data_IF_248890996439
#
_entry.id   IF_248890996439
#
_cell.length_a   1.000
_cell.length_b   1.000
_cell.length_c   1.000
_cell.angle_alpha   90.00
_cell.angle_beta   90.00
_cell.angle_gamma   90.00
#
_symmetry.space_group_name_H-M   'P 1'
#
loop_
_entity.id
_entity.type
_entity.pdbx_description
1 polymer ?
#
# COMPACT_ATOMS: atom_id res chain seq x y z
N UNK A 1 -37.73 -15.28 12.83
CA UNK A 1 -36.11 -14.56 13.14
C UNK A 1 -35.36 -14.96 12.09
N UNK A 2 -34.87 -13.84 10.92
CA UNK A 2 -34.23 -14.67 9.99
C UNK A 2 -32.29 -15.02 10.65
N UNK A 3 -31.77 -15.68 10.13
CA UNK A 3 -31.14 -16.30 10.84
C UNK A 3 -29.58 -15.58 10.30
N UNK A 4 -29.09 -14.71 11.49
CA UNK A 4 -28.26 -13.63 11.27
C UNK A 4 -26.80 -14.30 10.22
N UNK A 5 -26.59 -13.65 9.23
CA UNK A 5 -25.93 -14.02 7.93
C UNK A 5 -23.94 -13.96 8.97
N UNK A 6 -23.02 -14.75 8.92
CA UNK A 6 -21.75 -14.69 9.18
C UNK A 6 -21.16 -13.80 8.56
N UNK A 7 -20.17 -13.40 8.48
CA UNK A 7 -19.01 -12.91 7.61
C UNK A 7 -17.72 -13.13 8.43
N UNK A 8 -16.56 -13.57 7.89
CA UNK A 8 -15.14 -14.13 8.62
C UNK A 8 -14.57 -13.69 7.75
N UNK A 9 -13.60 -12.64 8.67
CA UNK A 9 -12.63 -12.30 8.26
C UNK A 9 -11.16 -12.62 8.32
N UNK A 10 -10.13 -12.46 7.68
CA UNK A 10 -8.90 -12.04 8.13
C UNK A 10 -7.73 -11.34 7.52
N UNK A 11 -7.56 -10.73 8.34
CA UNK A 11 -6.22 -9.52 8.71
C UNK A 11 -4.77 -9.57 9.01
N UNK A 12 -3.62 -9.98 8.22
CA UNK A 12 -2.66 -10.59 8.93
C UNK A 12 -1.76 -8.76 9.24
N UNK A 13 -2.18 -7.95 9.07
CA UNK A 13 -1.47 -6.81 8.79
C UNK A 13 -1.70 -5.57 8.97
N UNK A 14 -1.39 -4.07 9.73
CA UNK A 14 -2.20 -3.15 10.00
C UNK A 14 -2.90 -2.56 8.40
N UNK A 15 -2.02 -2.71 7.84
CA UNK A 15 -3.02 -2.27 6.08
C UNK A 15 -4.40 -2.65 6.28
N UNK A 16 -4.65 -4.45 6.47
CA UNK A 16 -5.02 -5.16 6.03
C UNK A 16 -6.70 -4.82 7.09
N UNK A 17 -6.15 -4.72 8.96
CA UNK A 17 -6.79 -4.34 9.59
C UNK A 17 -7.86 -3.00 9.32
N UNK A 18 -7.02 -2.06 8.70
CA UNK A 18 -7.68 -0.77 8.34
C UNK A 18 -9.09 -0.91 7.35
N UNK A 19 -8.61 -1.74 5.92
CA UNK A 19 -9.19 -2.03 5.09
C UNK A 19 -10.75 -3.31 6.00
N UNK A 20 -10.35 -3.74 6.91
CA UNK A 20 -11.41 -4.65 7.38
C UNK A 20 -12.52 -3.44 8.26
N UNK A 21 -11.95 -2.74 8.88
CA UNK A 21 -12.44 -1.90 10.32
C UNK A 21 -13.78 -1.27 9.02
N UNK A 22 -12.85 -0.59 7.77
CA UNK A 22 -13.59 0.22 6.77
C UNK A 22 -14.75 -0.48 6.18
N UNK A 23 -14.78 -2.10 5.62
CA UNK A 23 -15.78 -2.71 5.38
C UNK A 23 -16.65 -3.34 5.97
N UNK A 24 -16.39 -3.38 7.58
CA UNK A 24 -17.41 -3.96 8.42
C UNK A 24 -18.50 -2.74 8.85
N UNK A 25 -17.63 -1.50 8.85
CA UNK A 25 -18.42 -0.21 9.53
C UNK A 25 -19.46 0.01 7.74
N UNK A 26 -19.11 0.31 6.92
CA UNK A 26 -20.25 0.28 5.91
C UNK A 26 -20.81 -0.96 6.06
N UNK A 27 -20.42 -2.19 5.89
CA UNK A 27 -21.84 -3.33 6.13
C UNK A 27 -22.72 -3.02 7.39
N UNK A 28 -22.55 -3.23 8.37
CA UNK A 28 -23.22 -2.41 9.60
C UNK A 28 -24.08 -1.37 9.36
N UNK A 29 -23.90 -0.41 8.18
CA UNK A 29 -24.66 0.89 8.14
C UNK A 29 -25.42 0.59 6.78
N UNK A 30 -25.49 -0.53 6.45
CA UNK A 30 -25.85 -0.98 5.05
C UNK A 30 -26.93 -2.28 5.78
N UNK A 31 -26.53 -2.92 6.67
CA UNK A 31 -27.33 -4.25 7.25
C UNK A 31 -26.66 -4.78 8.90
N UNK A 32 -27.49 -4.24 9.60
CA UNK A 32 -26.88 -4.59 10.77
C UNK A 32 -27.40 -6.06 11.27
N UNK A 33 -28.07 -6.69 10.81
CA UNK A 33 -27.92 -8.11 10.97
C UNK A 33 -26.83 -9.03 10.85
N UNK A 34 -26.55 -8.35 10.32
CA UNK A 34 -24.60 -8.91 10.10
C UNK A 34 -23.64 -9.33 11.08
N UNK A 35 -22.90 -10.51 10.81
CA UNK A 35 -22.10 -10.85 12.17
C UNK A 35 -20.59 -10.71 11.74
N UNK A 36 -19.62 -10.85 12.40
CA UNK A 36 -18.18 -10.52 12.01
C UNK A 36 -17.97 -11.46 13.13
N UNK A 37 -16.30 -12.04 12.68
CA UNK A 37 -15.87 -13.20 12.99
C UNK A 37 -14.72 -13.76 12.73
N UNK A 38 -13.35 -13.53 13.45
CA UNK A 38 -11.87 -14.18 12.62
C UNK A 38 -10.75 -13.56 13.15
N UNK A 39 -9.84 -12.79 12.49
CA UNK A 39 -8.59 -12.12 12.57
C UNK A 39 -8.09 -10.94 12.72
N UNK A 40 -7.98 -10.14 13.47
CA UNK A 40 -8.00 -8.38 13.18
C UNK A 40 -7.29 -7.95 14.22
N UNK A 41 -7.37 -6.83 13.72
CA UNK A 41 -6.58 -5.63 15.09
C UNK A 41 -7.30 -4.94 15.77
N UNK A 42 -6.73 -3.66 15.98
CA UNK A 42 -7.59 -3.23 16.94
C UNK A 42 -8.91 -2.07 16.53
N UNK A 43 -8.60 -1.83 14.98
CA UNK A 43 -9.48 -1.06 14.02
C UNK A 43 -10.72 -1.99 14.35
N UNK A 44 -10.17 -3.27 13.73
CA UNK A 44 -11.75 -4.18 13.46
C UNK A 44 -12.33 -4.61 14.50
N UNK A 45 -11.64 -4.23 15.84
CA UNK A 45 -11.77 -4.78 17.48
C UNK A 45 -12.82 -3.60 17.76
N UNK A 46 -13.02 -2.89 17.37
CA UNK A 46 -14.08 -1.34 17.60
C UNK A 46 -14.91 -1.31 17.26
N UNK A 47 -15.50 -2.09 16.46
CA UNK A 47 -16.83 -2.69 15.65
C UNK A 47 -17.49 -3.88 15.99
N UNK A 48 -16.79 -4.51 17.32
CA UNK A 48 -17.74 -5.85 18.15
C UNK A 48 -16.93 -7.25 17.23
N UNK A 49 -15.60 -6.67 17.13
CA UNK A 49 -15.35 -7.78 16.20
C UNK A 49 -14.05 -8.83 17.38
N UNK A 50 -14.11 -10.11 17.38
CA UNK A 50 -13.45 -11.31 17.75
C UNK A 50 -12.26 -11.73 17.42
N UNK A 51 -11.08 -11.21 17.44
CA UNK A 51 -10.10 -12.06 16.93
C UNK A 51 -9.63 -13.05 17.77
N UNK A 52 -9.70 -14.63 16.87
CA UNK A 52 -9.54 -15.82 18.03
C UNK A 52 -8.24 -16.24 18.21
N UNK A 53 -6.94 -14.95 17.57
CA UNK A 53 -5.71 -14.59 18.42
C UNK A 53 -5.00 -13.22 17.76
N UNK A 54 -4.24 -13.14 18.47
CA UNK A 54 -3.45 -11.54 18.19
C UNK A 54 -3.00 -11.82 16.64
N UNK A 55 -3.64 -10.73 16.20
CA UNK A 55 -3.08 -10.25 14.65
C UNK A 55 -1.45 -10.17 14.31
N UNK A 56 -0.93 -9.45 15.44
CA UNK A 56 0.64 -9.59 15.41
C UNK A 56 1.25 -10.93 14.85
N UNK A 57 0.81 -12.30 14.93
CA UNK A 57 1.45 -13.29 15.47
C UNK A 57 1.24 -13.58 13.44
N UNK A 58 0.65 -12.75 12.65
CA UNK A 58 0.79 -13.22 10.96
C UNK A 58 1.46 -11.88 10.45
N UNK A 59 1.68 -10.81 11.69
CA UNK A 59 2.63 -9.37 10.78
C UNK A 59 4.01 -10.34 10.84
N UNK A 60 4.86 -11.10 10.14
CA UNK A 60 5.86 -11.48 10.29
C UNK A 60 6.79 -10.79 9.12
N UNK A 61 7.65 -9.97 8.90
CA UNK A 61 8.66 -9.90 7.87
C UNK A 61 9.39 -10.37 7.67
N UNK A 62 10.68 -10.31 6.61
CA UNK A 62 11.67 -10.66 6.13
C UNK A 62 11.74 -12.78 6.50
N UNK A 63 12.68 -13.18 5.44
CA UNK A 63 12.92 -14.30 5.30
C UNK A 63 13.44 -15.28 6.59
N UNK A 64 14.29 -14.66 7.64
CA UNK A 64 15.00 -15.37 8.73
C UNK A 64 13.51 -15.86 9.69
N UNK A 65 13.37 -14.16 10.06
CA UNK A 65 12.22 -14.33 10.77
C UNK A 65 10.82 -15.26 10.53
N UNK A 66 10.51 -15.18 9.55
CA UNK A 66 9.28 -16.05 8.75
C UNK A 66 9.96 -17.94 9.23
N UNK A 67 11.22 -17.95 8.50
CA UNK A 67 11.71 -19.95 8.75
C UNK A 67 11.85 -19.95 10.25
N UNK A 68 12.09 -19.01 11.21
CA UNK A 68 11.98 -19.44 12.92
C UNK A 68 10.52 -19.73 13.43
N UNK A 69 9.61 -18.79 12.43
CA UNK A 69 8.15 -18.86 13.15
C UNK A 69 7.68 -19.68 12.20
N UNK A 70 7.67 -20.52 11.55
CA UNK A 70 7.08 -21.21 10.08
C UNK A 70 5.95 -22.12 10.43
N UNK A 71 6.28 -22.53 11.99
CA UNK A 71 5.78 -23.59 12.51
C UNK A 71 4.16 -22.99 13.65
N UNK A 72 4.82 -21.63 14.29
CA UNK A 72 3.47 -20.82 14.67
C UNK A 72 2.70 -20.39 13.73
N UNK A 73 2.91 -20.27 12.57
CA UNK A 73 2.36 -19.52 10.93
C UNK A 73 1.26 -20.97 10.80
N UNK A 74 2.06 -21.75 10.51
CA UNK A 74 1.41 -23.14 10.02
C UNK A 74 0.13 -24.01 11.29
N UNK A 75 0.80 -23.34 12.61
CA UNK A 75 -0.48 -23.59 13.53
C UNK A 75 -1.79 -22.45 13.30
N UNK A 76 -1.53 -21.86 12.65
CA UNK A 76 -2.32 -20.51 12.90
C UNK A 76 -2.97 -20.38 11.59
N UNK A 77 -2.54 -20.94 10.64
CA UNK A 77 -3.20 -21.64 9.31
C UNK A 77 -4.38 -22.51 9.99
N UNK A 78 -4.17 -23.47 10.20
CA UNK A 78 -5.08 -25.09 10.71
C UNK A 78 -5.60 -23.70 11.84
N UNK A 79 -5.43 -23.01 12.67
CA UNK A 79 -6.40 -23.13 13.59
C UNK A 79 -7.60 -21.65 12.79
N UNK A 80 -7.19 -21.40 11.95
CA UNK A 80 -8.31 -20.39 11.39
C UNK A 80 -9.21 -21.07 10.07
N UNK A 81 -8.16 -22.14 9.75
CA UNK A 81 -9.18 -22.83 8.49
C UNK A 81 -9.90 -23.68 9.44
N UNK A 82 -9.58 -24.59 10.74
CA UNK A 82 -10.67 -25.69 11.32
C UNK A 82 -11.94 -24.27 12.34
N UNK A 83 -11.46 -23.11 12.27
CA UNK A 83 -12.86 -22.14 13.04
C UNK A 83 -13.44 -21.89 12.20
N UNK A 84 -13.29 -21.71 10.80
CA UNK A 84 -14.27 -21.43 9.35
C UNK A 84 -15.30 -22.56 9.09
N UNK A 85 -14.14 -23.41 9.16
CA UNK A 85 -15.05 -25.30 9.27
C UNK A 85 -16.00 -25.18 9.83
N UNK A 86 -15.57 -24.89 11.33
CA UNK A 86 -16.58 -25.11 12.63
C UNK A 86 -17.90 -24.03 12.93
N UNK A 87 -17.42 -23.17 12.38
CA UNK A 87 -18.55 -21.67 12.27
C UNK A 87 -19.38 -22.30 11.05
N UNK A 88 -19.29 -22.48 9.70
CA UNK A 88 -19.75 -22.19 8.24
C UNK A 88 -20.23 -20.96 8.49
N UNK A 89 -19.35 -20.02 7.87
CA UNK A 89 -19.82 -18.59 7.60
C UNK A 89 -20.38 -18.62 6.85
N UNK A 90 -21.13 -17.79 6.24
CA UNK A 90 -22.14 -16.96 4.75
C UNK A 90 -20.75 -16.77 3.56
N UNK A 91 -19.94 -16.37 4.18
CA UNK A 91 -18.94 -15.85 3.62
C UNK A 91 -17.44 -15.30 4.26
N UNK A 92 -16.28 -15.68 3.39
CA UNK A 92 -14.80 -15.88 4.06
C UNK A 92 -14.48 -14.61 3.29
N UNK A 93 -13.36 -13.56 3.92
CA UNK A 93 -12.62 -12.23 3.33
C UNK A 93 -11.51 -12.73 3.73
N UNK A 94 -10.92 -12.90 3.00
CA UNK A 94 -9.13 -12.75 3.31
C UNK A 94 -8.41 -11.96 2.75
N UNK A 95 -8.29 -10.79 3.16
CA UNK A 95 -7.47 -9.27 3.47
C UNK A 95 -5.82 -9.58 3.99
N UNK A 96 -5.56 -9.04 2.84
CA UNK A 96 -3.98 -8.80 2.34
C UNK A 96 -3.23 -10.19 2.78
N UNK A 97 -1.57 -9.83 3.44
CA UNK A 97 -1.09 -11.04 3.57
C UNK A 97 -0.97 -12.28 2.78
N UNK A 98 -0.05 -12.69 1.48
CA UNK A 98 -0.76 -13.14 0.23
C UNK A 98 -0.31 -14.72 0.49
N UNK A 99 0.65 -15.04 1.46
CA UNK A 99 1.21 -16.17 1.48
C UNK A 99 0.44 -16.96 2.91
N UNK A 100 0.25 -16.42 3.34
CA UNK A 100 -1.25 -16.85 4.73
C UNK A 100 -2.28 -17.27 4.10
N UNK A 101 -2.87 -16.44 3.49
CA UNK A 101 -4.61 -16.07 3.41
C UNK A 101 -4.30 -17.38 2.01
N UNK A 102 -3.48 -17.44 0.65
CA UNK A 102 -3.61 -18.24 -0.04
C UNK A 102 -3.67 -19.67 0.71
N UNK A 103 -2.81 -20.03 1.56
CA UNK A 103 -2.27 -21.37 2.17
C UNK A 103 -3.73 -21.47 3.26
N UNK A 104 -4.50 -20.54 3.69
CA UNK A 104 -5.90 -20.93 4.58
C UNK A 104 -6.85 -21.24 2.87
N UNK A 105 -6.70 -20.82 2.39
CA UNK A 105 -7.90 -20.84 1.01
C UNK A 105 -7.75 -21.71 0.57
N UNK A 106 -6.84 -22.45 -0.06
CA UNK A 106 -6.09 -23.65 -0.56
C UNK A 106 -6.92 -24.54 0.30
N UNK A 107 -6.76 -24.48 1.80
CA UNK A 107 -7.07 -25.69 2.70
C UNK A 107 -8.40 -25.69 2.55
N UNK A 108 -9.09 -24.54 3.06
CA UNK A 108 -10.36 -24.51 2.88
C UNK A 108 -11.12 -25.07 1.07
N UNK A 109 -10.66 -25.03 0.46
CA UNK A 109 -11.16 -25.66 -1.22
C UNK A 109 -11.04 -27.42 -0.72
N UNK A 110 -9.72 -27.75 -0.07
CA UNK A 110 -8.99 -29.22 -0.13
C UNK A 110 -9.77 -29.81 0.94
N UNK A 111 -11.32 -29.24 2.10
CA UNK A 111 -11.58 -29.94 2.59
C UNK A 111 -13.19 -29.35 2.15
N UNK A 112 -13.66 -28.99 0.85
CA UNK A 112 -14.88 -29.10 0.05
C UNK A 112 -15.97 -28.00 1.12
N UNK A 113 -15.29 -26.97 1.22
CA UNK A 113 -15.72 -25.62 1.71
C UNK A 113 -16.27 -24.90 1.11
N UNK A 114 -17.58 -24.89 0.87
CA UNK A 114 -18.75 -24.39 -0.13
C UNK A 114 -19.36 -22.82 -0.12
N UNK A 115 -18.47 -22.23 1.25
CA UNK A 115 -18.81 -20.32 1.14
C UNK A 115 -18.12 -20.01 0.31
N UNK A 116 -18.96 -18.84 -0.19
CA UNK A 116 -17.46 -17.74 -1.09
C UNK A 116 -15.94 -17.54 -0.11
N UNK A 117 -15.27 -17.09 -0.90
CA UNK A 117 -14.05 -17.31 -0.87
C UNK A 117 -13.52 -15.89 -1.74
N UNK A 118 -13.34 -14.58 -0.60
CA UNK A 118 -12.72 -13.07 -1.62
C UNK A 118 -11.81 -12.95 -1.17
N UNK A 119 -10.72 -12.66 -1.84
CA UNK A 119 -9.22 -12.04 -1.89
C UNK A 119 -9.72 -10.38 -1.50
N UNK A 120 -9.04 -9.85 -0.95
CA UNK A 120 -9.30 -8.73 -0.70
C UNK A 120 -7.71 -7.83 -0.80
N UNK A 121 -7.32 -7.37 -1.87
CA UNK A 121 -5.97 -6.59 -1.75
C UNK A 121 -5.22 -7.63 -2.97
N UNK A 122 -5.00 -7.62 -3.96
CA UNK A 122 -4.35 -8.09 -4.95
C UNK A 122 -2.38 -8.92 -4.73
N UNK A 123 -2.15 -9.64 -4.78
CA UNK A 123 -1.48 -9.64 -4.59
C UNK A 123 -0.03 -9.57 -5.87
N UNK A 124 1.27 -8.79 -5.70
CA UNK A 124 1.91 -8.27 -6.71
C UNK A 124 2.72 -9.28 -7.76
N UNK A 125 1.46 -10.25 -7.83
CA UNK A 125 2.08 -11.52 -9.06
C UNK A 125 2.35 -11.53 -10.14
N UNK A 126 1.82 -10.34 -10.71
CA UNK A 126 1.78 -9.37 -12.18
C UNK A 126 3.25 -9.17 -12.36
N UNK A 127 3.87 -8.84 -11.32
CA UNK A 127 5.47 -8.25 -11.49
C UNK A 127 6.33 -9.32 -12.16
N UNK A 128 5.71 -10.40 -11.20
CA UNK A 128 7.37 -11.65 -11.49
C UNK A 128 7.18 -12.85 -11.28
N UNK A 129 5.51 -13.50 -10.68
CA UNK A 129 5.20 -14.85 -10.36
C UNK A 129 3.32 -14.95 -11.43
N UNK A 130 3.46 -14.46 -12.49
CA UNK A 130 1.94 -14.63 -13.16
C UNK A 130 1.35 -15.80 -12.91
N UNK A 131 1.85 -17.17 -12.82
CA UNK A 131 1.49 -18.52 -12.82
C UNK A 131 0.59 -18.62 -11.11
N UNK A 132 1.05 -17.73 -10.44
CA UNK A 132 0.39 -17.63 -9.34
C UNK A 132 -1.28 -17.10 -9.24
N UNK A 133 -1.53 -16.39 -10.04
CA UNK A 133 -2.89 -16.10 -10.42
C UNK A 133 -3.37 -17.39 -10.74
N UNK A 134 -3.14 -18.06 -11.82
CA UNK A 134 -3.99 -19.40 -12.12
C UNK A 134 -3.98 -20.20 -11.17
N UNK A 135 -3.57 -20.21 -9.84
CA UNK A 135 -3.14 -21.04 -8.11
C UNK A 135 -4.58 -20.25 -7.35
N UNK A 136 -5.15 -19.20 -7.60
CA UNK A 136 -5.60 -18.29 -6.69
C UNK A 136 -6.93 -18.48 -7.59
N UNK A 137 -7.36 -18.16 -8.65
CA UNK A 137 -8.31 -18.71 -9.47
C UNK A 137 -9.55 -20.10 -9.16
N UNK A 138 -8.46 -20.66 -8.41
CA UNK A 138 -8.86 -22.00 -8.05
C UNK A 138 -9.13 -22.19 -6.58
N UNK A 139 -8.67 -21.37 -5.59
CA UNK A 139 -8.71 -21.07 -4.27
C UNK A 139 -9.62 -20.18 -4.13
N UNK A 140 -9.86 -18.95 -4.69
CA UNK A 140 -10.56 -17.82 -4.57
C UNK A 140 -11.90 -17.56 -5.54
N UNK A 141 -13.47 -17.27 -4.97
CA UNK A 141 -14.25 -17.02 -5.88
C UNK A 141 -14.39 -16.05 -5.94
N UNK A 142 -13.91 -14.60 -5.83
CA UNK A 142 -13.63 -13.23 -6.10
C UNK A 142 -12.15 -12.86 -5.42
N UNK A 143 -11.76 -11.78 -6.66
CA UNK A 143 -10.88 -10.88 -5.72
C UNK A 143 -11.29 -9.19 -6.10
N UNK A 144 -11.31 -8.80 -5.14
CA UNK A 144 -10.80 -6.91 -4.46
C UNK A 144 -9.43 -6.42 -5.14
N UNK A 145 -9.58 -5.70 -6.34
CA UNK A 145 -7.99 -5.67 -6.94
C UNK A 145 -8.29 -3.67 -5.86
N UNK A 146 -6.67 -3.35 -5.91
CA UNK A 146 -6.36 -1.93 -5.29
C UNK A 146 -6.00 -1.08 -6.49
N UNK A 147 -5.58 -1.46 -7.56
CA UNK A 147 -5.15 -0.66 -8.73
C UNK A 147 -6.28 -1.24 -10.53
N UNK A 148 -5.88 -0.72 -10.89
CA UNK A 148 -6.94 -0.83 -12.28
C UNK A 148 -6.41 -1.41 -13.21
N UNK A 149 -5.44 -1.92 -13.44
CA UNK A 149 -4.49 -3.18 -14.32
C UNK A 149 -4.54 -4.21 -13.64
N UNK A 150 -4.81 -4.64 -12.38
CA UNK A 150 -5.07 -5.95 -11.85
C UNK A 150 -6.20 -6.48 -12.03
N UNK A 151 -7.32 -5.52 -12.26
CA UNK A 151 -8.43 -6.39 -12.70
C UNK A 151 -8.66 -7.34 -13.93
N UNK A 152 -7.95 -6.92 -15.34
CA UNK A 152 -8.01 -7.55 -16.24
C UNK A 152 -6.92 -8.41 -16.25
N UNK A 153 -6.12 -8.22 -15.72
CA UNK A 153 -4.48 -9.63 -15.22
C UNK A 153 -5.59 -10.62 -14.52
N UNK A 154 -6.35 -10.61 -13.31
CA UNK A 154 -6.82 -11.53 -13.04
C UNK A 154 -8.21 -12.30 -13.56
N UNK A 155 -8.81 -11.51 -14.36
CA UNK A 155 -9.84 -12.06 -14.80
C UNK A 155 -9.55 -12.82 -16.03
N UNK A 156 -8.06 -12.07 -16.63
CA UNK A 156 -7.82 -13.16 -18.03
C UNK A 156 -6.97 -15.15 -17.40
N UNK A 157 -6.98 -15.12 -16.25
CA UNK A 157 -6.59 -15.98 -15.46
C UNK A 157 -7.46 -16.92 -14.64
N UNK A 158 -8.63 -16.47 -14.83
CA UNK A 158 -9.75 -17.21 -14.34
C UNK A 158 -10.81 -16.52 -13.32
N UNK A 159 -9.87 -15.62 -12.84
CA UNK A 159 -10.85 -14.97 -10.93
C UNK A 159 -11.08 -13.91 -11.38
N UNK A 160 -12.74 -13.92 -11.29
CA UNK A 160 -13.46 -13.12 -11.05
C UNK A 160 -12.84 -11.99 -10.36
N UNK A 161 -13.05 -10.47 -11.02
CA UNK A 161 -12.22 -9.56 -10.29
C UNK A 161 -13.13 -8.10 -10.07
N UNK A 162 -12.73 -7.33 -8.85
CA UNK A 162 -13.24 -6.21 -8.96
C UNK A 162 -12.43 -4.54 -8.60
N UNK A 163 -12.51 -3.90 -9.23
CA UNK A 163 -11.70 -3.19 -9.29
C UNK A 163 -12.23 -2.39 -8.25
N UNK A 164 -12.01 -2.58 -6.91
CA UNK A 164 -12.17 -1.23 -5.86
C UNK A 164 -11.83 0.28 -5.47
N UNK A 165 -11.00 0.35 -6.09
CA UNK A 165 -9.76 1.70 -5.81
C UNK A 165 -8.99 1.44 -4.73
N UNK A 166 -8.09 2.66 -4.35
CA UNK A 166 -7.12 2.05 -3.38
C UNK A 166 -7.67 2.92 -2.13
N UNK A 167 -6.95 2.25 -0.93
CA UNK A 167 -7.90 2.93 0.52
C UNK A 167 -7.25 4.49 0.64
N UNK A 168 -6.36 4.56 0.44
CA UNK A 168 -5.40 6.05 0.30
C UNK A 168 -6.78 7.15 -0.37
N UNK A 169 -7.21 6.72 -1.00
CA UNK A 169 -8.13 8.10 -1.83
C UNK A 169 -8.78 8.50 -0.30
N UNK A 170 -9.71 7.59 0.73
CA UNK A 170 -10.46 7.95 1.54
C UNK A 170 -9.75 8.70 2.53
N UNK A 171 -8.41 8.27 2.47
CA UNK A 171 -7.61 9.15 3.59
C UNK A 171 -7.01 10.57 2.82
N UNK A 172 -6.62 10.87 1.82
CA UNK A 172 -6.73 12.25 1.42
C UNK A 172 -7.84 13.07 1.58
N UNK A 173 -9.32 12.55 1.21
CA UNK A 173 -10.69 12.58 1.04
C UNK A 173 -10.67 13.48 2.69
N UNK A 174 -10.46 12.59 3.28
CA UNK A 174 -10.91 13.36 5.02
C UNK A 174 -9.81 14.18 5.41
N UNK A 175 -8.93 14.77 5.24
CA UNK A 175 -8.19 15.68 5.15
C UNK A 175 -9.14 17.07 5.29
N UNK A 176 -8.95 17.80 6.17
CA UNK A 176 -9.60 19.27 6.21
C UNK A 176 -9.30 20.33 5.29
N UNK A 177 -10.18 21.30 4.83
CA UNK A 177 -9.31 22.12 3.74
C UNK A 177 -8.80 23.25 4.70
N UNK A 178 -8.77 23.75 5.60
CA UNK A 178 -7.99 24.60 6.60
C UNK A 178 -6.97 24.44 7.55
N UNK A 179 -6.81 22.78 7.43
CA UNK A 179 -5.64 21.95 7.70
C UNK A 179 -4.19 22.52 6.93
N UNK A 180 -3.37 22.79 7.29
CA UNK A 180 -2.02 23.81 6.69
C UNK A 180 -0.64 22.66 7.63
N UNK A 181 -0.08 22.42 6.25
CA UNK A 181 1.07 22.08 7.12
C UNK A 181 2.26 23.20 7.47
N UNK A 182 2.32 24.04 6.72
CA UNK A 182 2.76 25.01 6.31
C UNK A 182 2.88 25.98 7.75
N UNK A 183 2.07 26.17 8.01
CA UNK A 183 1.24 27.21 9.48
C UNK A 183 1.46 26.42 10.43
N UNK A 184 1.56 25.11 10.53
CA UNK A 184 1.47 24.14 11.63
C UNK A 184 3.10 23.82 11.94
N UNK A 185 4.07 23.97 11.01
CA UNK A 185 5.71 23.85 10.91
C UNK A 185 6.35 25.54 10.91
N UNK A 186 5.48 26.31 10.57
CA UNK A 186 6.08 27.76 10.37
C UNK A 186 7.18 27.73 9.21
N UNK A 187 6.46 26.97 8.08
CA UNK A 187 7.24 27.22 6.82
C UNK A 187 6.97 28.39 6.26
N UNK A 188 6.12 28.97 6.42
CA UNK A 188 5.41 30.12 5.41
C UNK A 188 5.75 29.82 3.40
N UNK A 189 6.46 30.41 2.79
CA UNK A 189 6.68 29.75 1.37
C UNK A 189 7.73 29.52 1.24
N UNK A 190 8.53 28.78 2.52
CA UNK A 190 10.08 28.25 2.03
C UNK A 190 9.73 26.70 0.91
N UNK A 191 10.60 26.47 -0.06
CA UNK A 191 10.48 25.11 -0.54
C UNK A 191 10.60 24.46 0.08
N UNK A 192 9.79 23.05 0.00
CA UNK A 192 9.98 21.86 0.21
C UNK A 192 9.90 20.50 -0.34
N UNK A 193 11.08 20.42 0.17
CA UNK A 193 11.69 18.96 -0.66
C UNK A 193 11.40 17.73 0.26
N UNK A 194 10.35 16.84 0.27
CA UNK A 194 10.44 15.35 0.68
C UNK A 194 11.17 14.15 0.55
N UNK A 195 11.42 13.72 1.42
CA UNK A 195 12.65 12.40 1.55
C UNK A 195 11.80 11.18 1.97
N UNK A 196 11.66 10.19 1.18
CA UNK A 196 11.16 8.73 2.08
C UNK A 196 12.13 7.44 1.44
N UNK A 197 12.91 7.31 2.04
CA UNK A 197 13.75 6.60 1.72
C UNK A 197 13.74 4.79 2.08
N UNK A 198 12.18 4.68 2.08
CA UNK A 198 11.71 3.76 2.47
C UNK A 198 10.94 3.19 3.73
N UNK A 199 10.70 2.53 3.65
CA UNK A 199 10.01 1.59 5.23
C UNK A 199 10.80 0.45 5.96
N UNK A 200 11.71 -0.07 5.56
CA UNK A 200 12.90 -1.28 5.71
C UNK A 200 13.79 -0.31 5.98
N UNK A 201 14.41 -0.80 7.02
CA UNK A 201 15.70 -0.30 7.60
C UNK A 201 17.04 -0.65 6.59
N UNK A 202 17.20 -1.74 5.60
CA UNK A 202 17.88 -2.33 4.52
C UNK A 202 17.48 -0.99 3.57
N UNK A 203 16.49 -0.59 2.96
CA UNK A 203 16.02 0.21 1.94
C UNK A 203 16.80 1.80 2.27
N UNK A 204 15.98 1.69 3.70
CA UNK A 204 16.40 2.88 4.20
C UNK A 204 18.18 3.37 4.20
N UNK A 205 18.89 2.35 4.80
CA UNK A 205 20.40 2.44 5.18
C UNK A 205 21.28 2.72 3.44
N UNK A 206 20.44 2.22 2.69
CA UNK A 206 21.01 1.85 1.37
C UNK A 206 20.54 3.36 0.37
N UNK A 207 19.46 4.04 0.68
CA UNK A 207 19.13 5.40 -0.27
C UNK A 207 19.44 6.36 0.64
N UNK A 208 20.10 5.84 2.00
CA UNK A 208 20.42 7.98 2.65
C UNK A 208 21.16 8.24 1.70
N UNK A 209 22.50 7.81 2.17
CA UNK A 209 24.39 8.48 1.55
C UNK A 209 23.81 8.62 0.28
N UNK A 210 23.41 8.26 -0.88
CA UNK A 210 23.64 9.05 -2.35
C UNK A 210 22.39 9.84 -2.16
N UNK A 211 21.28 10.10 -1.85
CA UNK A 211 20.14 11.12 -1.20
C UNK A 211 21.27 12.43 -0.69
N UNK A 212 21.82 12.16 0.66
CA UNK A 212 22.47 12.88 1.28
C UNK A 212 23.67 13.95 1.01
N UNK A 213 24.42 13.29 0.04
CA UNK A 213 25.54 14.13 -1.01
C UNK A 213 24.34 14.93 -2.04
N UNK A 214 23.47 14.27 -2.60
CA UNK A 214 22.91 15.32 -3.42
C UNK A 214 21.91 16.36 -2.53
N UNK A 215 22.11 15.93 -1.44
CA UNK A 215 20.74 17.20 -0.88
C UNK A 215 21.22 18.32 -0.55
N UNK A 216 23.18 18.52 0.01
CA UNK A 216 23.83 19.34 0.35
C UNK A 216 24.04 19.83 -0.92
N UNK A 217 24.23 19.46 -2.63
CA UNK A 217 24.07 20.08 -3.80
C UNK A 217 23.01 21.10 -4.05
N UNK A 218 22.09 20.89 -3.91
CA UNK A 218 20.22 20.71 -3.98
C UNK A 218 20.72 22.32 -3.20
N UNK A 219 20.81 22.01 -1.70
CA UNK A 219 20.51 23.11 -0.53
C UNK A 219 21.27 24.39 -1.00
N UNK A 220 22.49 24.07 -1.38
CA UNK A 220 23.28 25.29 -1.79
C UNK A 220 22.67 25.76 -3.49
N UNK A 221 21.87 25.29 -4.15
CA UNK A 221 21.22 25.73 -5.64
C UNK A 221 19.88 26.69 -4.60
N UNK A 222 19.34 25.99 -3.43
CA UNK A 222 17.94 26.40 -2.58
C UNK A 222 18.15 26.71 -1.31
N UNK A 223 18.60 27.42 -0.72
CA UNK A 223 19.46 27.95 0.27
C UNK A 223 18.13 28.17 1.61
N UNK A 224 17.12 28.30 1.20
CA UNK A 224 15.63 28.49 1.80
C UNK A 224 15.02 26.83 1.86
N UNK A 225 15.85 25.69 1.60
CA UNK A 225 14.74 24.67 1.05
C UNK A 225 14.80 23.50 2.49
N UNK A 226 13.73 23.48 2.95
CA UNK A 226 13.67 22.67 3.80
C UNK A 226 13.57 21.38 3.69
N UNK A 227 13.66 20.27 4.13
CA UNK A 227 13.77 18.87 4.26
C UNK A 227 12.91 18.42 4.73
N UNK A 228 11.55 17.81 4.48
CA UNK A 228 10.75 16.88 5.36
C UNK A 228 10.67 15.36 5.07
N UNK A 229 11.13 14.74 6.40
CA UNK A 229 11.24 13.00 5.91
C UNK A 229 9.85 12.62 6.74
N UNK A 230 9.03 12.00 6.33
CA UNK A 230 8.09 11.35 7.21
C UNK A 230 8.67 9.76 6.95
N UNK A 231 8.33 9.47 8.69
CA UNK A 231 8.59 7.95 8.62
C UNK A 231 8.03 7.44 9.59
N UNK A 232 8.13 6.11 9.96
CA UNK A 232 8.18 5.26 11.29
C UNK A 232 8.52 6.20 12.69
N UNK A 233 7.77 6.02 13.93
CA UNK A 233 8.85 6.66 14.37
C UNK A 233 10.11 6.03 15.18
N UNK A 234 10.07 4.45 15.51
CA UNK A 234 11.22 3.96 15.72
C UNK A 234 12.29 4.16 14.56
N UNK A 235 12.20 4.96 13.20
CA UNK A 235 12.89 5.61 12.65
C UNK A 235 13.23 6.94 13.29
N UNK A 236 12.54 7.82 13.74
CA UNK A 236 12.82 9.00 14.05
C UNK A 236 14.34 9.67 14.67
N UNK A 237 14.42 8.98 15.40
CA UNK A 237 16.05 9.47 16.01
C UNK A 237 17.40 9.30 14.84
N UNK A 238 17.22 7.91 14.01
CA UNK A 238 18.21 7.89 13.23
C UNK A 238 17.99 8.79 11.53
N UNK A 239 17.13 9.20 11.48
CA UNK A 239 16.50 10.23 10.44
C UNK A 239 17.41 12.08 10.88
N UNK A 240 16.77 11.98 12.55
CA UNK A 240 17.58 13.08 12.55
C UNK A 240 18.85 13.38 12.72
N UNK A 241 19.41 12.36 13.44
CA UNK A 241 21.27 12.01 12.97
C UNK A 241 21.65 11.90 11.59
N UNK A 242 20.99 11.46 10.52
CA UNK A 242 21.55 11.84 9.28
C UNK A 242 21.47 13.28 8.83
N UNK A 243 20.39 13.68 9.00
CA UNK A 243 19.55 14.84 8.56
C UNK A 243 19.53 15.99 9.78
N UNK A 244 20.52 16.61 10.48
CA UNK A 244 19.63 17.56 11.59
C UNK A 244 18.99 18.47 11.30
N UNK A 245 19.36 19.34 10.04
CA UNK A 245 18.38 20.78 9.52
C UNK A 245 16.95 19.89 9.32
N UNK A 246 16.61 18.56 8.85
CA UNK A 246 15.05 18.39 8.64
C UNK A 246 14.35 18.38 9.58
N UNK A 247 12.94 18.46 8.85
CA UNK A 247 11.88 18.26 9.81
C UNK A 247 11.30 16.92 9.82
N UNK A 248 11.58 15.93 10.39
CA UNK A 248 10.90 14.35 10.41
C UNK A 248 9.67 14.45 10.98
N UNK A 249 8.92 13.74 10.51
CA UNK A 249 7.53 13.45 10.85
C UNK A 249 7.05 11.97 10.83
N UNK A 250 6.21 11.58 11.28
CA UNK A 250 5.99 11.01 12.12
C UNK A 250 4.57 10.26 12.42
N UNK A 251 3.76 11.22 12.52
CA UNK A 251 1.94 11.46 12.45
C UNK A 251 2.04 10.99 11.13
N UNK A 252 0.96 10.24 10.77
CA UNK A 252 0.10 10.08 9.89
C UNK A 252 -0.79 11.10 9.36
N UNK A 253 -1.27 11.75 9.60
CA UNK A 253 -1.76 13.26 8.76
C UNK A 253 -1.38 14.17 8.88
N UNK A 254 -0.41 14.09 9.70
CA UNK A 254 0.66 15.12 8.97
C UNK A 254 1.70 15.18 7.89
N UNK A 255 1.76 13.62 7.45
CA UNK A 255 2.25 12.92 6.60
C UNK A 255 1.59 13.67 5.57
N UNK A 256 0.31 13.07 5.26
CA UNK A 256 -0.62 13.71 4.50
C UNK A 256 -0.96 14.97 3.91
N UNK A 257 -1.12 16.15 4.94
CA UNK A 257 -0.76 17.53 5.12
C UNK A 257 0.72 18.12 4.06
N UNK A 258 1.57 17.38 4.65
CA UNK A 258 2.61 17.24 4.41
C UNK A 258 2.75 17.13 2.36
N UNK A 259 1.82 16.38 2.01
CA UNK A 259 1.55 15.57 0.54
C UNK A 259 1.17 16.64 -0.37
N UNK A 260 0.03 17.42 0.68
CA UNK A 260 -0.50 18.83 -0.29
C UNK A 260 0.12 19.92 -0.43
N UNK A 261 1.19 20.14 0.28
CA UNK A 261 1.39 21.67 0.45
C UNK A 261 3.21 21.01 -0.17
N UNK A 262 3.83 20.30 -0.22
CA UNK A 262 5.50 20.31 -0.76
C UNK A 262 5.30 20.72 -1.96
N UNK A 263 6.60 20.70 -2.33
CA UNK A 263 7.13 21.39 -3.54
C UNK A 263 7.36 20.09 -4.75
N UNK A 264 8.63 19.04 -4.10
CA UNK A 264 8.92 17.90 -4.87
C UNK A 264 9.03 16.92 -3.58
N UNK A 265 9.23 15.60 -4.30
CA UNK A 265 9.65 14.55 -3.22
C UNK A 265 10.50 13.85 -4.34
N UNK A 266 11.78 13.15 -3.18
CA UNK A 266 12.64 12.35 -3.51
C UNK A 266 11.86 10.82 -3.02
N UNK A 267 11.63 10.26 -3.81
CA UNK A 267 11.07 8.53 -2.74
C UNK A 267 11.48 7.64 -3.58
N UNK A 268 11.60 6.06 -1.92
CA UNK A 268 12.17 5.01 -2.76
C UNK A 268 10.39 4.58 -3.18
N UNK A 269 10.88 3.04 -4.24
CA UNK A 269 10.10 2.86 -5.27
C UNK A 269 9.19 1.75 -3.93
N UNK A 270 7.75 1.95 -3.84
CA UNK A 270 6.49 1.24 -3.00
C UNK A 270 5.09 2.05 -3.28
N UNK A 271 4.26 1.73 -2.56
CA UNK A 271 2.68 2.32 -2.29
C UNK A 271 3.11 4.11 -1.71
N UNK A 272 4.18 4.53 -1.19
CA UNK A 272 4.31 5.99 -1.32
C UNK A 272 4.02 6.65 -2.38
N UNK A 273 4.86 6.23 -3.72
CA UNK A 273 4.67 6.63 -5.09
C UNK A 273 3.10 6.88 -5.29
N UNK A 274 2.15 5.89 -4.86
CA UNK A 274 0.66 6.43 -5.55
C UNK A 274 0.46 7.34 -4.49
N UNK A 275 0.32 7.37 -2.82
CA UNK A 275 0.13 8.21 -2.08
C UNK A 275 0.34 9.94 -2.52
N UNK A 276 1.72 10.02 -2.63
CA UNK A 276 2.37 10.86 -3.65
C UNK A 276 1.96 11.76 -5.13
N UNK A 277 1.56 10.49 -6.08
CA UNK A 277 0.61 10.57 -7.02
C UNK A 277 -0.75 11.61 -6.87
N UNK A 278 -1.69 10.63 -6.14
CA UNK A 278 -2.82 10.99 -5.84
C UNK A 278 -2.89 12.69 -5.40
N UNK A 279 -1.77 12.61 -4.45
CA UNK A 279 -1.42 14.11 -3.50
C UNK A 279 -1.06 15.17 -5.09
N UNK A 280 -0.82 14.75 -6.15
CA UNK A 280 -0.50 15.45 -7.14
C UNK A 280 1.19 16.07 -6.78
N UNK A 281 1.81 15.94 -6.09
CA UNK A 281 3.66 15.81 -5.92
C UNK A 281 4.14 15.40 -7.12
N UNK A 282 5.11 16.43 -7.45
CA UNK A 282 5.95 15.84 -8.60
C UNK A 282 7.04 14.79 -8.09
N UNK A 283 7.58 13.97 -8.67
CA UNK A 283 8.14 13.32 -8.00
C UNK A 283 9.55 12.57 -8.76
N UNK A 284 10.92 12.61 -7.92
CA UNK A 284 11.75 11.56 -8.42
C UNK A 284 11.68 10.69 -7.77
N UNK A 285 11.84 9.40 -8.78
CA UNK A 285 11.47 7.48 -7.61
C UNK A 285 12.68 7.38 -7.68
N UNK A 286 13.75 7.10 -6.73
CA UNK A 286 14.43 5.93 -6.53
C UNK A 286 14.48 4.39 -5.77
N UNK A 287 15.36 3.97 -6.34
CA UNK A 287 15.31 2.40 -5.64
C UNK A 287 16.93 1.91 -5.81
N UNK A 288 17.36 0.98 -4.81
CA UNK A 288 18.41 0.58 -4.70
C UNK A 288 18.43 -0.88 -3.85
N UNK A 289 18.87 -1.82 -4.78
CA UNK A 289 18.75 -3.30 -3.82
C UNK A 289 20.41 -3.66 -3.80
N UNK A 290 20.57 -4.58 -2.64
CA UNK A 290 22.14 -4.90 -2.77
C UNK A 290 22.48 -5.88 -3.95
N UNK A 291 23.53 -6.44 -4.76
CA UNK A 291 24.01 -6.65 -5.86
C UNK A 291 23.40 -8.16 -5.70
N UNK A 292 23.30 -9.02 -4.97
CA UNK A 292 22.86 -10.05 -5.00
C UNK A 292 21.33 -10.26 -5.44
N UNK A 293 20.56 -9.79 -4.37
CA UNK A 293 19.08 -9.74 -4.97
C UNK A 293 18.89 -8.65 -6.48
N UNK A 294 19.37 -7.74 -6.75
CA UNK A 294 19.11 -7.10 -7.50
C UNK A 294 19.38 -7.79 -9.23
N UNK A 295 20.70 -9.00 -8.97
CA UNK A 295 20.75 -10.02 -10.05
C UNK A 295 19.79 -11.09 -10.45
N UNK A 296 18.65 -11.66 -9.55
CA UNK A 296 17.89 -12.18 -9.24
C UNK A 296 16.72 -11.41 -10.16
N UNK A 297 16.41 -10.16 -9.11
CA UNK A 297 15.07 -9.47 -9.72
C UNK A 297 15.01 -8.71 -10.89
N UNK A 298 15.72 -8.23 -11.40
CA UNK A 298 16.20 -7.93 -12.61
C UNK A 298 15.85 -8.76 -13.92
N UNK A 299 16.29 -10.01 -13.76
CA UNK A 299 16.33 -11.13 -14.62
C UNK A 299 14.38 -11.80 -14.05
N UNK A 300 14.02 -12.05 -13.10
CA UNK A 300 12.85 -12.44 -13.16
C UNK A 300 11.59 -11.08 -13.12
N UNK A 301 11.71 -9.92 -13.54
CA UNK A 301 11.09 -8.55 -13.36
C UNK A 301 10.60 -8.89 -14.73
N UNK A 302 9.12 -9.09 -14.81
CA UNK A 302 8.53 -8.68 -15.98
C UNK A 302 7.92 -7.65 -16.11
N UNK A 303 8.44 -6.34 -15.72
CA UNK A 303 7.49 -5.37 -15.93
C UNK A 303 8.56 -4.11 -16.06
N UNK A 304 8.35 -3.75 -16.66
CA UNK A 304 9.06 -1.70 -17.70
C UNK A 304 9.37 -1.35 -16.46
N UNK A 305 8.69 -1.10 -15.94
CA UNK A 305 8.37 0.09 -14.45
C UNK A 305 8.70 -0.39 -13.16
N UNK A 306 9.12 0.42 -12.32
CA UNK A 306 9.36 0.54 -10.91
C UNK A 306 8.00 1.18 -10.14
N UNK A 307 7.70 2.39 -10.28
CA UNK A 307 6.86 2.87 -9.53
C UNK A 307 5.68 2.79 -10.25
N UNK A 308 4.07 2.69 -9.45
CA UNK A 308 3.05 2.66 -10.21
C UNK A 308 2.18 3.61 -10.41
N UNK A 309 2.74 4.48 -10.82
CA UNK A 309 2.62 5.58 -11.68
C UNK A 309 3.08 5.48 -13.21
N UNK A 310 3.93 5.28 -13.16
CA UNK A 310 4.87 4.96 -14.59
C UNK A 310 3.66 3.20 -15.13
N UNK A 311 3.35 2.35 -14.32
CA UNK A 311 3.31 0.95 -14.47
C UNK A 311 1.39 1.23 -15.05
N UNK A 312 0.84 2.20 -14.11
CA UNK A 312 -0.83 2.44 -14.88
C UNK A 312 -0.67 3.67 -15.42
N UNK A 313 0.41 4.39 -15.75
CA UNK A 313 -0.05 5.30 -16.92
C UNK A 313 0.29 4.16 -18.04
N UNK A 314 1.81 3.50 -18.37
CA UNK A 314 2.19 2.73 -18.99
C UNK A 314 3.36 3.35 -19.77
N UNK A 315 3.66 4.41 -19.53
CA UNK A 315 4.49 5.98 -19.80
C UNK A 315 5.58 6.26 -18.84
N UNK A 316 6.78 6.64 -18.90
CA UNK A 316 7.73 7.69 -17.81
C UNK A 316 7.46 8.71 -17.82
N UNK A 317 5.84 9.02 -16.80
CA UNK A 317 5.79 9.85 -16.56
C UNK A 317 6.74 10.64 -15.38
N UNK A 318 6.90 9.61 -14.54
CA UNK A 318 8.01 10.45 -13.11
C UNK A 318 9.44 9.59 -13.14
N UNK A 319 10.38 10.31 -13.52
CA UNK A 319 12.16 9.84 -13.74
C UNK A 319 12.53 8.89 -12.55
N UNK A 320 12.75 7.60 -12.54
CA UNK A 320 12.94 6.52 -11.80
C UNK A 320 14.52 6.38 -11.96
N UNK A 321 15.36 6.56 -10.84
CA UNK A 321 16.53 6.37 -10.76
C UNK A 321 17.25 4.99 -9.93
N UNK A 322 17.33 3.86 -10.66
CA UNK A 322 17.52 2.59 -10.39
C UNK A 322 19.10 1.80 -10.39
N UNK A 323 19.48 1.71 -9.19
CA UNK A 323 20.58 0.91 -9.12
C UNK A 323 21.72 2.10 -9.23
N UNK A 324 22.39 2.24 -10.43
CA UNK A 324 24.09 2.79 -10.65
C UNK A 324 23.21 4.21 -11.12
N UNK A 325 21.93 4.88 -11.37
CA UNK A 325 21.56 5.53 -11.60
C UNK A 325 20.90 6.32 -10.65
N UNK A 326 20.69 5.84 -9.57
CA UNK A 326 20.70 6.62 -7.73
C UNK A 326 22.10 6.75 -7.75
N UNK A 327 22.34 7.77 -8.50
CA UNK A 327 23.71 9.01 -7.94
C UNK A 327 22.84 9.91 -7.04
N UNK A 328 24.63 10.97 -6.88
CA UNK A 328 24.21 12.08 -6.61
C UNK A 328 24.01 13.23 -7.24
N UNK A 329 24.69 13.31 -8.77
CA UNK A 329 24.26 13.94 -10.10
C UNK A 329 23.12 13.39 -10.71
N UNK A 330 22.37 12.08 -10.75
CA UNK A 330 21.29 12.53 -11.54
C UNK A 330 20.25 12.81 -10.39
N UNK A 331 20.25 12.48 -9.08
CA UNK A 331 19.29 13.38 -8.05
C UNK A 331 18.96 14.00 -7.76
N UNK A 332 20.23 15.19 -8.01
CA UNK A 332 20.79 16.88 -8.26
C UNK A 332 19.43 17.28 -9.64
N UNK A 333 20.13 17.02 -10.33
CA UNK A 333 19.56 17.05 -11.89
C UNK A 333 18.35 16.84 -11.84
N UNK A 334 17.60 15.63 -11.19
CA UNK A 334 16.46 15.58 -11.62
C UNK A 334 15.62 16.21 -10.47
N UNK A 335 15.82 16.43 -9.18
CA UNK A 335 15.16 17.38 -8.31
C UNK A 335 15.37 18.84 -8.87
N UNK A 336 16.39 19.48 -9.55
CA UNK A 336 16.84 20.27 -9.79
C UNK A 336 15.42 20.55 -10.76
N UNK A 337 15.15 19.71 -11.64
CA UNK A 337 14.70 20.20 -12.98
C UNK A 337 13.33 19.91 -12.60
N UNK A 338 12.74 19.66 -11.48
CA UNK A 338 11.29 19.69 -11.19
C UNK A 338 11.16 21.14 -10.63
N UNK A 339 12.38 21.73 -9.74
CA UNK A 339 11.82 22.63 -9.19
C UNK A 339 12.12 24.41 -10.24
N UNK A 340 12.82 24.46 -11.16
CA UNK A 340 13.42 25.13 -11.95
C UNK A 340 12.95 24.91 -13.28
N UNK A 341 12.80 23.95 -13.87
CA UNK A 341 12.23 23.32 -15.67
C UNK A 341 10.60 24.00 -15.39
N UNK A 342 9.81 24.66 -15.17
CA UNK A 342 8.91 24.66 -15.41
C UNK A 342 7.97 23.59 -16.38
N UNK A 343 8.63 23.16 -17.96
CA UNK A 343 8.09 22.36 -18.89
C UNK A 343 7.94 20.84 -18.37
N UNK A 344 8.87 20.70 -17.61
CA UNK A 344 9.40 19.21 -16.59
C UNK A 344 8.11 18.98 -15.80
N UNK A 345 8.25 19.88 -14.85
CA UNK A 345 7.19 20.44 -13.81
C UNK A 345 5.53 19.94 -14.09
N UNK A 346 5.39 21.11 -15.06
CA UNK A 346 3.58 21.00 -15.65
C UNK A 346 3.21 19.48 -16.44
N UNK A 347 4.25 19.08 -17.15
CA UNK A 347 4.09 17.70 -17.88
C UNK A 347 4.08 16.38 -16.93
N UNK A 348 5.20 16.60 -16.04
CA UNK A 348 4.84 15.94 -14.67
C UNK A 348 3.48 15.82 -13.97
N UNK A 349 3.08 17.39 -13.70
CA UNK A 349 1.76 17.51 -13.26
C UNK A 349 -0.26 16.99 -13.84
N UNK A 350 0.78 17.03 -15.21
CA UNK A 350 -0.49 16.86 -15.97
C UNK A 350 -0.40 15.34 -16.21
N UNK A 351 0.39 14.57 -16.34
CA UNK A 351 0.62 12.67 -15.83
C UNK A 351 -0.12 12.03 -14.24
N UNK A 352 0.48 13.31 -13.27
CA UNK A 352 -0.23 13.00 -12.76
C UNK A 352 -1.44 12.99 -12.08
N UNK A 353 -2.35 14.11 -12.95
CA UNK A 353 -3.87 14.29 -12.84
C UNK A 353 -4.29 13.00 -13.57
N UNK A 354 -4.06 12.69 -14.61
CA UNK A 354 -4.50 11.70 -15.45
C UNK A 354 -4.46 10.47 -14.72
N UNK A 355 -2.72 10.14 -13.76
CA UNK A 355 -3.07 9.18 -13.17
C UNK A 355 -3.96 9.16 -11.84
N UNK A 356 -4.47 10.28 -11.38
CA UNK A 356 -5.04 10.39 -10.28
C UNK A 356 -6.90 10.11 -10.74
N UNK A 357 -7.11 10.26 -11.65
CA UNK A 357 -8.56 9.98 -12.92
C UNK A 357 -8.42 8.91 -12.90
N UNK A 358 -7.52 7.98 -13.32
CA UNK A 358 -7.75 6.10 -13.67
C UNK A 358 -7.50 5.84 -12.21
N UNK A 359 -6.90 6.29 -10.87
CA UNK A 359 -7.03 5.55 -9.74
C UNK A 359 -8.50 5.81 -9.15
N UNK A 360 -8.68 7.08 -9.22
CA UNK A 360 -9.71 7.77 -8.69
C UNK A 360 -11.53 6.60 -9.34
N UNK A 361 -11.48 6.81 -10.76
CA UNK A 361 -12.59 6.01 -11.60
C UNK A 361 -13.29 6.65 -11.32
N UNK A 362 -14.56 5.96 -11.13
CA UNK A 362 -15.95 6.49 -10.30
C UNK A 362 -16.10 6.12 -9.43
N UNK A 363 -14.90 5.51 -8.37
CA UNK A 363 -15.49 5.02 -7.24
C UNK A 363 -14.55 5.81 -6.29
N UNK A 364 -15.62 7.03 -5.42
CA UNK A 364 -15.06 7.55 -4.37
C UNK A 364 -14.56 7.01 -3.45
N UNK A 365 -15.34 6.32 -3.14
CA UNK A 365 -15.03 5.41 -1.40
C UNK A 365 -14.73 3.65 -1.63
N UNK A 366 -13.30 3.42 -2.09
CA UNK A 366 -13.18 2.19 -2.42
C UNK A 366 -13.73 1.02 -0.93
N UNK A 367 -14.26 0.94 0.19
CA UNK A 367 -14.76 0.29 1.18
C UNK A 367 -16.20 0.46 0.78
N UNK A 368 -17.08 1.25 0.23
CA UNK A 368 -18.09 1.07 0.14
C UNK A 368 -18.50 0.36 -1.28
N UNK A 369 -17.84 0.54 -2.45
CA UNK A 369 -17.98 -0.10 -3.58
C UNK A 369 -17.51 -1.92 -2.97
N UNK A 370 -16.63 -2.06 -2.34
CA UNK A 370 -16.56 -3.51 -1.36
C UNK A 370 -17.60 -3.90 -0.96
N UNK A 371 -18.09 -3.08 -0.09
CA UNK A 371 -19.53 -3.46 0.84
C UNK A 371 -20.46 -3.90 0.09
N UNK A 372 -20.93 -3.56 -1.28
CA UNK A 372 -21.85 -3.71 -2.00
C UNK A 372 -21.31 -4.60 -3.17
N UNK A 373 -20.40 -4.74 -2.93
CA UNK A 373 -20.04 -6.39 -4.25
C UNK A 373 -19.99 -7.53 -3.29
N UNK A 374 -19.78 -7.29 -1.68
CA UNK A 374 -20.25 -8.02 -0.63
C UNK A 374 -21.41 -9.00 -0.12
N UNK A 375 -22.30 -7.93 -0.23
CA UNK A 375 -23.70 -7.76 0.15
C UNK A 375 -24.49 -8.60 -1.39
N UNK A 376 -24.32 -8.29 -2.41
CA UNK A 376 -24.66 -9.27 -3.44
C UNK A 376 -24.42 -10.78 -3.36
N UNK A 377 -22.74 -11.38 -2.74
CA UNK A 377 -22.73 -12.58 -2.45
C UNK A 377 -23.38 -13.02 -1.65
N UNK A 378 -24.29 -12.25 -0.51
CA UNK A 378 -24.67 -12.41 1.11
C UNK A 378 -26.31 -12.83 -0.03
N UNK A 379 -26.72 -12.17 -1.05
CA UNK A 379 -28.16 -12.26 -1.26
C UNK A 379 -28.59 -13.68 -1.95
N UNK A 380 -27.07 -14.16 -2.42
CA UNK A 380 -27.32 -15.17 -2.99
C UNK A 380 -26.98 -16.05 -1.98
#
# INVERSE_FOLDING_TARGET
MSKKKLIYLVAGEPSGDFLGSEIISNLINSNSSLKFDGVGGTLMQNHNFKSIFPMSDLSIMGILPVLLRINKLLKRINQVTDDIINKKPDLVILIDSPDFNHRVAKKLKKKSFCSPIICYVAPTVWAWRQNRAKSMSKNFDHLFSLLPFERDFFIKHGLETTYVGHPVISKLNNLEKKDSFRENYNLEKKPVLIFLPGSRQSEIRRHIKPFREAYIEIKKKIPDLVLAIPTEEKNYRFMKEQFNDSLVITDERDKFLLFREANVACAASGTVTLELGLSLIPMVVIYKLDFLTWSIVSRLAKVRFISLINLVLNKKSVKELVQTDYNKKNVVKSVLDLFFDKNVFEDQISDLKKFKEIIEGDNKNPSEVAANKILEYLKN
#
